data_IF_246375986938
#
_entry.id   IF_246375986938
#
_cell.length_a   1.000
_cell.length_b   1.000
_cell.length_c   1.000
_cell.angle_alpha   90.00
_cell.angle_beta   90.00
_cell.angle_gamma   90.00
#
_symmetry.space_group_name_H-M   'P 1'
#
loop_
_entity.id
_entity.type
_entity.pdbx_description
1 polymer ?
#
# COMPACT_ATOMS: atom_id res chain seq x y z
N UNK A 1 -1.24 -15.21 -13.99
CA UNK A 1 -1.34 -14.21 -13.46
C UNK A 1 -1.05 -14.39 -12.04
N UNK A 2 -0.54 -13.40 -10.99
CA UNK A 2 0.20 -13.31 -10.02
C UNK A 2 -0.09 -12.98 -8.48
N UNK A 3 -0.30 -13.57 -7.50
CA UNK A 3 -0.87 -13.04 -6.31
C UNK A 3 -0.65 -13.70 -4.88
N UNK A 4 -1.43 -12.94 -3.82
CA UNK A 4 -1.53 -13.47 -3.00
C UNK A 4 -2.65 -14.01 -2.87
N UNK A 5 -2.30 -15.27 -2.07
CA UNK A 5 -4.01 -16.37 -2.40
C UNK A 5 -5.07 -15.99 -0.92
N UNK A 6 -5.74 -15.49 -1.17
CA UNK A 6 -6.98 -14.72 0.13
C UNK A 6 -7.78 -16.11 0.56
N UNK A 7 -8.05 -16.26 -0.59
CA UNK A 7 -9.14 -18.24 0.11
C UNK A 7 -8.82 -19.01 -1.13
N UNK A 8 -9.45 -20.16 -0.92
CA UNK A 8 -9.70 -21.51 -1.61
C UNK A 8 -10.44 -22.13 -1.07
N UNK A 9 -11.70 -22.61 -2.24
CA UNK A 9 -12.33 -23.30 -1.69
C UNK A 9 -12.95 -24.43 -3.11
N UNK A 10 -12.89 -25.09 -1.87
CA UNK A 10 -12.75 -26.95 -3.17
C UNK A 10 -13.20 -28.06 -2.69
N UNK A 11 -13.01 -29.25 -3.09
CA UNK A 11 -13.02 -30.29 -2.58
C UNK A 11 -13.02 -31.65 -3.78
N UNK A 12 -11.64 -32.61 -3.50
CA UNK A 12 -11.95 -33.32 -4.69
C UNK A 12 -10.97 -32.89 -6.15
N UNK A 13 -11.94 -33.18 -7.06
CA UNK A 13 -11.47 -32.61 -8.35
C UNK A 13 -10.92 -31.19 -8.72
N UNK A 14 -11.91 -30.55 -7.84
CA UNK A 14 -11.74 -28.97 -8.45
C UNK A 14 -11.69 -28.35 -7.45
N UNK A 15 -11.22 -26.60 -7.76
CA UNK A 15 -10.72 -25.94 -6.59
C UNK A 15 -11.09 -24.42 -7.10
N UNK A 16 -11.33 -23.39 -6.12
CA UNK A 16 -11.71 -22.38 -6.96
C UNK A 16 -10.53 -20.98 -5.72
N UNK A 17 -9.78 -20.29 -6.56
CA UNK A 17 -8.53 -19.48 -5.52
C UNK A 17 -8.93 -18.16 -5.96
N UNK A 18 -9.72 -17.29 -4.89
CA UNK A 18 -9.21 -15.81 -4.92
C UNK A 18 -8.19 -15.27 -4.65
N UNK A 19 -7.66 -15.28 -5.79
CA UNK A 19 -5.99 -14.39 -6.02
C UNK A 19 -6.35 -13.02 -6.03
N UNK A 20 -5.77 -12.45 -5.26
CA UNK A 20 -5.50 -10.72 -5.09
C UNK A 20 -3.70 -10.48 -5.28
N UNK A 21 -3.63 -9.19 -6.04
CA UNK A 21 -2.92 -8.32 -6.26
C UNK A 21 -2.95 -6.69 -6.14
N UNK A 22 -1.58 -5.94 -6.66
CA UNK A 22 -2.09 -4.76 -6.03
C UNK A 22 -2.84 -4.17 -7.39
N UNK A 23 -3.49 -4.70 -8.48
CA UNK A 23 -4.44 -4.03 -9.01
C UNK A 23 -6.28 -4.77 -8.70
N UNK A 24 -6.32 -5.70 -8.08
CA UNK A 24 -7.78 -6.02 -7.74
C UNK A 24 -7.45 -7.65 -7.43
N UNK A 25 -8.43 -8.24 -7.72
CA UNK A 25 -8.94 -9.99 -7.17
C UNK A 25 -9.51 -10.30 -7.80
N UNK A 26 -8.94 -11.18 -8.64
CA UNK A 26 -9.45 -12.60 -9.35
C UNK A 26 -9.87 -13.86 -9.48
N UNK A 27 -10.97 -14.48 -9.82
CA UNK A 27 -10.82 -15.84 -9.51
C UNK A 27 -9.96 -17.02 -10.31
N UNK A 28 -9.30 -17.76 -9.49
CA UNK A 28 -9.03 -18.68 -10.46
C UNK A 28 -9.68 -20.28 -10.49
N UNK A 29 -9.99 -20.28 -11.54
CA UNK A 29 -10.44 -22.15 -11.25
C UNK A 29 -9.71 -23.04 -11.72
N UNK A 30 -9.22 -24.55 -11.00
CA UNK A 30 -8.32 -25.51 -10.97
C UNK A 30 -9.68 -26.31 -11.26
N UNK A 31 -8.81 -27.44 -12.22
CA UNK A 31 -9.51 -28.81 -12.36
C UNK A 31 -8.10 -29.70 -12.21
N UNK A 32 -8.18 -31.04 -11.93
CA UNK A 32 -7.32 -32.49 -10.90
C UNK A 32 -6.86 -32.47 -12.78
N UNK A 33 -7.63 -32.55 -13.93
CA UNK A 33 -7.70 -32.92 -15.16
C UNK A 33 -6.51 -32.20 -15.66
N UNK A 34 -6.26 -31.00 -15.76
CA UNK A 34 -5.81 -29.85 -15.93
C UNK A 34 -3.89 -29.72 -15.53
N UNK A 35 -4.35 -29.41 -14.22
CA UNK A 35 -3.27 -29.45 -13.95
C UNK A 35 -2.54 -29.86 -12.83
N UNK A 36 -3.19 -31.24 -12.86
CA UNK A 36 -2.80 -32.46 -11.94
C UNK A 36 -3.19 -32.88 -10.89
N UNK A 37 -3.38 -33.95 -10.33
CA UNK A 37 -3.93 -34.38 -8.60
C UNK A 37 -3.23 -33.65 -7.53
N UNK A 38 -1.66 -33.75 -8.49
CA UNK A 38 -0.82 -33.12 -7.16
C UNK A 38 -0.54 -31.95 -6.74
N UNK A 39 -0.61 -30.97 -7.71
CA UNK A 39 -0.60 -29.61 -7.44
C UNK A 39 -2.16 -29.28 -7.26
N UNK A 40 -3.06 -29.89 -7.36
CA UNK A 40 -4.15 -29.34 -6.54
C UNK A 40 -4.63 -29.71 -5.45
N UNK A 41 -4.16 -30.65 -4.66
CA UNK A 41 -4.01 -31.24 -3.75
C UNK A 41 -3.01 -30.21 -2.76
N UNK A 42 -1.86 -29.96 -3.53
CA UNK A 42 -0.63 -28.99 -2.90
C UNK A 42 -1.62 -27.03 -2.73
N UNK A 43 -2.31 -26.69 -3.90
CA UNK A 43 -3.17 -25.61 -3.30
C UNK A 43 -4.38 -25.62 -2.52
N UNK A 44 -4.35 -26.75 -2.16
CA UNK A 44 -5.97 -26.62 -1.50
C UNK A 44 -5.40 -26.77 0.26
N UNK A 45 -3.97 -27.39 0.23
CA UNK A 45 -3.57 -27.43 1.40
C UNK A 45 -3.18 -26.21 1.80
N UNK A 46 -2.84 -25.45 0.81
CA UNK A 46 -2.36 -24.00 1.02
C UNK A 46 -2.79 -22.91 1.88
N UNK A 47 -1.88 -22.13 2.79
CA UNK A 47 -2.29 -20.74 3.48
C UNK A 47 -2.44 -20.21 3.12
N UNK A 48 -3.39 -19.21 3.70
CA UNK A 48 -3.82 -17.56 3.19
C UNK A 48 -2.55 -17.00 3.13
N UNK A 49 -2.63 -15.80 2.14
CA UNK A 49 -2.31 -15.19 2.15
C UNK A 49 -0.49 -15.77 1.25
N UNK A 50 0.11 -16.90 1.09
CA UNK A 50 0.80 -17.50 0.16
C UNK A 50 0.68 -17.19 -1.33
N UNK A 51 1.90 -16.58 -1.69
CA UNK A 51 1.59 -16.06 -2.96
C UNK A 51 1.91 -17.27 -3.98
N UNK A 52 1.29 -17.44 -5.26
CA UNK A 52 0.99 -17.93 -6.15
C UNK A 52 1.14 -17.57 -7.45
N UNK A 53 1.45 -18.57 -8.35
CA UNK A 53 1.44 -17.80 -10.03
C UNK A 53 0.45 -18.92 -10.95
N UNK A 54 -0.63 -18.54 -11.31
CA UNK A 54 -1.49 -19.17 -12.18
C UNK A 54 -0.80 -18.81 -13.67
N UNK A 55 -1.21 -19.51 -14.70
CA UNK A 55 -0.87 -19.77 -16.43
C UNK A 55 -2.35 -20.33 -16.34
N UNK A 56 -2.70 -19.68 -17.52
CA UNK A 56 -4.28 -19.83 -17.77
C UNK A 56 -4.77 -19.09 -18.77
N UNK A 57 -6.45 -19.77 -18.93
CA UNK A 57 -7.17 -18.71 -20.08
C UNK A 57 -8.19 -17.97 -19.27
N UNK A 58 -8.28 -16.88 -19.77
CA UNK A 58 -9.36 -16.18 -19.16
C UNK A 58 -11.24 -16.53 -20.23
N UNK A 59 -11.79 -16.88 -18.94
CA UNK A 59 -13.05 -16.98 -19.27
C UNK A 59 -14.44 -16.28 -18.41
N UNK A 60 -15.45 -15.94 -18.99
CA UNK A 60 -16.64 -15.40 -18.33
C UNK A 60 -16.89 -16.25 -17.42
N UNK A 61 -17.12 -15.67 -16.16
CA UNK A 61 -17.69 -16.26 -15.00
C UNK A 61 -18.55 -16.44 -15.41
N UNK A 62 -19.62 -17.89 -15.19
CA UNK A 62 -21.23 -17.83 -14.78
C UNK A 62 -21.77 -17.13 -14.16
N UNK A 63 -22.48 -16.43 -14.45
CA UNK A 63 -23.37 -15.26 -13.97
C UNK A 63 -24.08 -16.11 -12.48
N UNK A 64 -24.02 -15.88 -11.27
CA UNK A 64 -25.00 -15.80 -10.30
C UNK A 64 -26.25 -15.75 -10.63
N UNK A 65 -27.11 -16.98 -9.47
CA UNK A 65 -28.45 -16.93 -10.25
C UNK A 65 -29.08 -15.78 -9.57
N UNK A 66 -29.77 -14.29 -10.02
CA UNK A 66 -30.50 -13.26 -9.84
C UNK A 66 -31.71 -13.57 -9.32
N UNK A 67 -32.35 -12.94 -8.25
CA UNK A 67 -33.52 -13.21 -7.49
C UNK A 67 -34.73 -12.30 -8.61
N UNK A 68 -36.04 -13.35 -8.81
CA UNK A 68 -36.41 -12.19 -9.89
C UNK A 68 -36.95 -11.15 -9.53
N UNK A 69 -36.65 -9.74 -10.25
CA UNK A 69 -36.96 -8.49 -9.87
C UNK A 69 -35.77 -7.81 -9.69
N UNK A 70 -34.32 -8.67 -9.90
CA UNK A 70 -33.01 -7.73 -9.21
C UNK A 70 -32.33 -8.04 -10.56
N UNK A 71 -31.76 -6.80 -10.83
CA UNK A 71 -30.79 -6.51 -12.12
C UNK A 71 -29.71 -7.51 -12.08
N UNK A 72 -29.35 -7.88 -13.49
CA UNK A 72 -28.44 -8.80 -13.54
C UNK A 72 -26.83 -8.37 -13.54
N UNK A 73 -26.56 -8.63 -12.48
CA UNK A 73 -25.23 -8.30 -12.02
C UNK A 73 -23.72 -8.35 -13.61
N UNK A 74 -23.19 -7.49 -13.30
CA UNK A 74 -22.18 -6.91 -14.77
C UNK A 74 -21.24 -8.56 -14.89
N UNK A 75 -21.17 -8.91 -16.20
CA UNK A 75 -20.32 -9.98 -16.78
C UNK A 75 -19.20 -9.86 -15.75
N UNK A 76 -18.41 -10.78 -15.50
CA UNK A 76 -17.27 -10.96 -14.24
C UNK A 76 -16.39 -12.02 -15.34
N UNK A 77 -15.18 -12.20 -14.99
CA UNK A 77 -14.26 -12.78 -15.64
C UNK A 77 -13.54 -13.62 -14.58
N UNK A 78 -12.87 -15.14 -14.94
CA UNK A 78 -12.07 -16.05 -14.16
C UNK A 78 -10.91 -16.65 -14.79
N UNK A 79 -10.14 -16.93 -14.22
CA UNK A 79 -8.89 -17.55 -14.99
C UNK A 79 -9.18 -18.84 -15.07
N UNK A 80 -8.96 -19.77 -15.95
CA UNK A 80 -9.14 -21.52 -16.13
C UNK A 80 -7.75 -21.45 -16.52
N UNK A 81 -7.14 -22.19 -14.66
CA UNK A 81 -5.77 -22.30 -14.84
C UNK A 81 -5.32 -23.75 -15.44
N UNK A 82 -4.22 -24.04 -16.00
CA UNK A 82 -3.18 -24.85 -17.08
C UNK A 82 -2.34 -24.99 -15.86
N UNK A 83 -1.97 -24.28 -15.30
CA UNK A 83 -0.72 -24.69 -14.58
C UNK A 83 -0.67 -23.60 -13.58
N UNK A 84 -0.08 -24.13 -12.27
CA UNK A 84 0.48 -23.29 -10.79
C UNK A 84 2.05 -23.46 -10.70
N UNK A 85 2.17 -22.44 -10.19
CA UNK A 85 3.29 -22.15 -9.22
C UNK A 85 3.45 -21.83 -7.85
N UNK A 86 4.08 -22.44 -6.80
CA UNK A 86 4.02 -21.89 -5.90
C UNK A 86 4.94 -21.09 -5.49
N UNK A 87 4.92 -19.71 -5.12
CA UNK A 87 6.48 -18.80 -5.27
C UNK A 87 6.15 -18.79 -3.89
N UNK A 88 5.56 -18.84 -2.92
CA UNK A 88 6.06 -18.62 -1.45
C UNK A 88 4.62 -19.42 -0.88
N UNK A 89 5.07 -20.31 0.68
CA UNK A 89 4.47 -20.32 1.14
C UNK A 89 4.40 -19.35 2.26
N UNK A 90 3.04 -18.79 2.94
CA UNK A 90 3.19 -18.24 4.18
C UNK A 90 2.93 -19.04 5.72
N UNK A 91 3.24 -18.76 6.06
CA UNK A 91 3.31 -19.22 7.68
C UNK A 91 1.83 -19.14 7.91
N UNK A 92 1.42 -19.91 8.79
CA UNK A 92 0.22 -19.89 9.79
C UNK A 92 0.32 -20.45 11.49
N UNK A 93 -0.25 -19.33 12.11
CA UNK A 93 -1.40 -18.32 11.86
C UNK A 93 -0.52 -16.80 11.72
N UNK A 94 -1.19 -16.03 10.69
CA UNK A 94 -0.43 -15.21 10.64
C UNK A 94 -0.70 -13.91 11.92
N UNK A 95 -0.10 -13.21 11.80
CA UNK A 95 -0.07 -12.25 13.22
C UNK A 95 -1.04 -11.22 13.15
N UNK A 96 -1.51 -10.60 11.63
CA UNK A 96 -2.63 -10.07 12.16
C UNK A 96 -3.64 -10.59 10.66
N UNK A 97 -5.23 -10.23 10.79
CA UNK A 97 -6.21 -10.93 9.73
C UNK A 97 -5.91 -9.95 8.30
N UNK A 98 -5.69 -10.36 7.17
CA UNK A 98 -5.72 -9.20 6.24
C UNK A 98 -7.01 -8.43 5.29
N UNK A 99 -8.20 -9.10 6.26
CA UNK A 99 -9.55 -9.02 5.53
C UNK A 99 -10.11 -7.84 6.53
N UNK A 100 -10.78 -6.87 5.81
CA UNK A 100 -11.63 -5.58 6.52
C UNK A 100 -12.09 -5.85 7.94
N UNK A 101 -12.85 -6.92 8.28
CA UNK A 101 -13.64 -6.95 9.37
C UNK A 101 -12.66 -7.44 10.35
N UNK A 102 -11.71 -7.99 10.36
CA UNK A 102 -10.85 -8.55 11.69
C UNK A 102 -10.80 -6.74 12.34
N UNK A 103 -10.81 -6.63 13.74
CA UNK A 103 -10.21 -5.40 14.25
C UNK A 103 -8.73 -6.11 14.76
N UNK A 104 -7.78 -5.39 14.68
CA UNK A 104 -6.97 -5.63 15.30
C UNK A 104 -5.89 -3.94 15.84
N UNK A 105 -5.36 -4.20 17.07
CA UNK A 105 -5.06 -3.00 17.51
C UNK A 105 -4.01 -2.36 17.15
N UNK A 106 -3.86 -0.73 17.04
CA UNK A 106 -2.62 -0.28 16.61
C UNK A 106 -1.02 -1.00 16.39
N UNK A 107 -0.63 -1.13 17.71
CA UNK A 107 0.53 -1.84 17.95
C UNK A 107 0.97 -3.26 17.25
N UNK A 108 0.22 -3.73 17.07
CA UNK A 108 0.36 -4.93 16.53
C UNK A 108 -0.02 -4.80 14.56
N UNK A 109 -0.64 -4.10 13.87
CA UNK A 109 -0.93 -3.15 13.00
C UNK A 109 0.55 -2.78 11.94
N UNK A 110 1.09 -1.56 13.19
CA UNK A 110 2.50 -1.07 12.71
C UNK A 110 3.79 -2.05 12.87
N UNK A 111 3.73 -3.03 14.09
CA UNK A 111 4.23 -3.75 13.90
C UNK A 111 4.74 -5.04 12.82
N UNK A 112 3.28 -5.09 12.24
CA UNK A 112 3.04 -5.83 10.99
C UNK A 112 2.77 -4.92 10.07
N UNK A 113 3.49 -3.97 9.34
CA UNK A 113 3.08 -2.83 8.74
C UNK A 113 2.71 -3.04 7.29
N UNK A 114 3.27 -4.66 6.63
CA UNK A 114 3.54 -5.27 5.23
C UNK A 114 2.02 -6.32 5.28
N UNK A 115 1.58 -6.83 6.23
CA UNK A 115 0.35 -7.21 6.08
C UNK A 115 -0.84 -6.02 6.16
N UNK A 116 -0.74 -5.42 7.32
CA UNK A 116 -1.20 -3.73 7.15
C UNK A 116 -1.85 -3.13 6.23
N UNK A 117 -1.01 -3.44 5.16
CA UNK A 117 -0.70 -2.37 3.84
C UNK A 117 -1.87 -3.13 2.96
N UNK A 118 -1.96 -4.49 3.11
CA UNK A 118 -2.54 -5.21 2.16
C UNK A 118 -3.85 -5.56 2.48
N UNK A 119 -4.50 -4.62 3.42
CA UNK A 119 -5.90 -4.64 3.88
C UNK A 119 -6.26 -3.39 3.08
N UNK A 120 -7.36 -3.80 2.30
CA UNK A 120 -8.15 -2.96 1.38
C UNK A 120 -8.41 -1.54 1.47
N UNK A 121 -8.53 -1.22 2.92
CA UNK A 121 -9.09 0.06 3.50
C UNK A 121 -7.56 1.21 3.85
N UNK A 122 -6.70 0.46 3.97
CA UNK A 122 -5.49 1.06 4.36
C UNK A 122 -4.81 0.89 3.02
N UNK A 123 -4.66 0.09 2.34
CA UNK A 123 -4.36 0.44 0.73
C UNK A 123 -4.67 1.40 0.18
N UNK A 124 -6.04 1.68 0.01
CA UNK A 124 -6.87 2.79 -0.64
C UNK A 124 -6.53 4.01 0.17
N UNK A 125 -6.27 3.92 1.08
CA UNK A 125 -5.56 5.44 2.24
C UNK A 125 -4.51 5.83 1.38
N UNK A 126 -3.42 4.82 1.53
CA UNK A 126 -1.92 4.97 0.80
C UNK A 126 -2.36 5.33 -0.49
N UNK A 127 -2.95 4.78 -1.43
CA UNK A 127 -3.05 5.42 -3.11
C UNK A 127 -3.47 6.76 -3.11
N UNK A 128 -4.92 6.91 -2.06
CA UNK A 128 -5.88 8.49 -1.71
C UNK A 128 -4.02 9.71 -1.37
N UNK A 129 -3.46 8.99 -0.62
CA UNK A 129 -2.61 10.09 -0.19
C UNK A 129 -1.93 10.16 -1.33
N UNK A 130 -1.21 9.41 -2.19
CA UNK A 130 -0.61 9.33 -3.49
C UNK A 130 -0.95 10.25 -4.34
N UNK A 131 -2.33 10.38 -4.41
CA UNK A 131 -3.36 11.16 -5.76
C UNK A 131 -3.34 12.27 -5.30
N UNK A 132 -3.70 12.67 -3.69
CA UNK A 132 -3.21 14.02 -3.21
C UNK A 132 -2.23 14.68 -3.49
N UNK A 133 -1.10 14.20 -3.10
CA UNK A 133 0.26 14.37 -3.53
C UNK A 133 0.61 15.11 -4.74
N UNK A 134 -0.01 13.86 -5.78
CA UNK A 134 -0.01 14.48 -7.62
C UNK A 134 -0.34 15.60 -7.83
N UNK A 135 -1.86 15.70 -7.12
CA UNK A 135 -2.62 17.21 -7.87
C UNK A 135 -2.37 18.36 -7.11
N UNK A 136 -1.48 17.74 -6.50
CA UNK A 136 -1.20 19.74 -4.96
C UNK A 136 -0.21 19.75 -6.30
N UNK A 137 0.98 19.01 -6.39
CA UNK A 137 2.03 19.32 -7.34
C UNK A 137 1.45 19.98 -8.69
N UNK A 138 0.41 19.27 -9.57
CA UNK A 138 0.18 19.76 -10.48
C UNK A 138 -0.35 20.79 -10.89
N UNK A 139 -1.36 20.96 -9.80
CA UNK A 139 -2.11 22.32 -9.46
C UNK A 139 -1.20 23.67 -9.20
N UNK A 140 0.17 23.42 -8.21
CA UNK A 140 0.94 24.36 -8.11
C UNK A 140 2.22 24.59 -9.16
N UNK A 141 2.43 23.59 -10.29
CA UNK A 141 3.39 23.46 -11.60
C UNK A 141 2.23 24.41 -12.28
N UNK A 142 1.01 23.96 -12.48
CA UNK A 142 -0.15 24.69 -13.47
C UNK A 142 -0.01 26.39 -13.22
N UNK A 143 -0.02 26.60 -11.68
CA UNK A 143 -0.47 28.20 -10.79
C UNK A 143 1.39 28.43 -11.82
N UNK A 144 2.45 28.63 -11.99
CA UNK A 144 3.84 28.71 -12.13
C UNK A 144 4.33 28.61 -10.91
N UNK A 145 4.45 28.07 -10.07
CA UNK A 145 5.25 27.30 -9.09
C UNK A 145 6.69 26.48 -9.35
N UNK A 146 7.79 26.86 -8.39
CA UNK A 146 8.69 25.97 -9.00
C UNK A 146 8.70 25.57 -7.78
N UNK A 147 8.90 23.99 -7.75
CA UNK A 147 9.14 23.34 -6.79
C UNK A 147 10.58 22.89 -6.58
N UNK A 148 10.98 22.91 -5.21
CA UNK A 148 12.57 23.36 -4.57
C UNK A 148 12.93 22.12 -3.91
N UNK A 149 14.12 21.81 -3.27
CA UNK A 149 14.50 20.90 -2.34
C UNK A 149 15.27 21.34 -1.31
N UNK A 150 15.03 21.78 -0.03
CA UNK A 150 15.91 22.44 1.08
C UNK A 150 16.17 21.33 1.99
N UNK A 151 17.48 22.31 2.42
CA UNK A 151 18.45 21.12 3.61
C UNK A 151 17.39 20.32 4.57
N UNK A 152 17.97 19.63 4.42
CA UNK A 152 17.41 18.96 5.79
C UNK A 152 17.62 18.82 7.04
N UNK A 153 19.42 18.47 7.19
CA UNK A 153 20.06 18.76 8.01
C UNK A 153 20.83 19.88 8.12
N UNK A 154 20.58 20.80 8.80
CA UNK A 154 20.98 22.67 9.31
C UNK A 154 21.86 22.48 10.09
N UNK A 155 23.08 23.74 10.20
CA UNK A 155 23.34 24.06 11.55
C UNK A 155 23.21 24.83 12.25
N UNK A 156 22.08 25.54 12.28
CA UNK A 156 21.52 26.13 13.28
C UNK A 156 20.04 25.93 12.98
N UNK A 157 19.36 26.14 14.39
CA UNK A 157 17.62 26.78 14.19
C UNK A 157 17.20 27.50 13.03
N UNK A 158 16.12 26.75 12.19
CA UNK A 158 15.57 27.90 11.12
C UNK A 158 14.17 28.45 11.63
N UNK A 159 13.40 27.86 13.11
CA UNK A 159 12.11 28.47 13.27
C UNK A 159 12.21 29.17 14.81
N UNK A 160 12.15 29.90 15.11
CA UNK A 160 11.93 30.15 16.96
C UNK A 160 10.87 29.38 17.92
N UNK A 161 10.98 28.62 18.59
CA UNK A 161 9.48 28.11 19.58
C UNK A 161 9.15 26.76 19.81
N UNK A 162 10.09 25.87 18.32
CA UNK A 162 9.48 24.37 17.99
C UNK A 162 11.15 23.83 18.90
N UNK A 163 11.08 22.96 19.02
CA UNK A 163 12.19 22.01 19.96
C UNK A 163 13.00 21.16 18.53
N UNK A 164 14.16 21.09 18.69
CA UNK A 164 15.00 21.06 17.76
C UNK A 164 15.36 19.17 18.10
N UNK A 165 15.68 18.62 17.19
CA UNK A 165 16.23 17.33 17.34
C UNK A 165 17.89 17.61 16.63
N UNK A 166 18.34 17.69 17.64
CA UNK A 166 19.71 17.69 17.67
C UNK A 166 20.90 16.38 17.07
N UNK A 167 21.48 16.88 16.40
CA UNK A 167 22.33 15.50 15.96
C UNK A 167 23.84 15.95 15.78
N UNK A 168 24.68 14.64 15.77
CA UNK A 168 26.03 15.04 15.50
C UNK A 168 26.55 14.42 14.19
N UNK A 169 27.12 16.01 13.63
CA UNK A 169 27.67 15.63 12.41
C UNK A 169 29.23 16.00 12.06
N UNK A 170 30.01 14.42 12.24
CA UNK A 170 31.35 14.37 12.48
C UNK A 170 31.48 15.46 13.80
N UNK A 171 32.36 16.07 13.73
CA UNK A 171 32.88 16.93 14.82
C UNK A 171 31.99 18.00 15.16
N UNK A 172 31.05 18.71 14.43
CA UNK A 172 29.93 19.96 14.57
C UNK A 172 28.42 19.26 14.75
N UNK A 173 27.90 20.13 15.35
CA UNK A 173 26.44 20.26 16.17
C UNK A 173 25.68 20.73 14.78
N UNK A 174 25.03 19.46 14.12
CA UNK A 174 23.88 19.77 13.50
C UNK A 174 22.28 19.58 14.35
N UNK A 175 21.33 20.00 12.98
CA UNK A 175 19.72 19.77 13.56
C UNK A 175 18.82 19.16 12.31
N UNK A 176 17.87 18.56 12.75
CA UNK A 176 16.96 18.63 11.63
C UNK A 176 16.20 19.61 11.31
N UNK A 177 15.60 20.13 10.11
CA UNK A 177 15.11 20.96 9.48
C UNK A 177 13.88 21.41 10.04
N UNK A 178 13.39 21.59 10.51
CA UNK A 178 12.04 21.88 11.23
C UNK A 178 11.00 22.25 10.32
N UNK A 179 11.44 23.63 9.70
CA UNK A 179 10.40 24.18 8.40
C UNK A 179 11.32 24.42 7.32
N UNK A 180 11.26 24.39 5.90
CA UNK A 180 11.71 24.86 4.66
C UNK A 180 11.49 26.47 4.56
N UNK A 181 10.96 27.55 5.68
CA UNK A 181 10.86 28.71 5.29
C UNK A 181 11.33 29.76 4.58
N UNK A 182 12.79 30.09 5.49
CA UNK A 182 14.05 30.48 5.49
C UNK A 182 14.04 30.47 3.54
N UNK A 183 14.57 29.09 4.04
CA UNK A 183 15.32 28.68 2.19
C UNK A 183 14.26 28.87 1.40
N UNK A 184 12.55 28.80 1.14
CA UNK A 184 12.20 29.24 0.50
C UNK A 184 12.00 30.73 0.02
N UNK A 185 11.68 31.41 1.48
CA UNK A 185 12.32 33.21 1.25
C UNK A 185 13.73 33.57 0.58
N UNK A 186 15.19 32.88 0.86
CA UNK A 186 15.88 32.87 0.23
C UNK A 186 16.26 32.87 -1.35
N UNK A 187 15.26 32.02 -2.00
CA UNK A 187 14.65 31.28 -3.21
C UNK A 187 14.11 32.91 -3.91
N UNK A 188 13.19 33.40 -3.32
CA UNK A 188 12.42 34.26 -3.98
C UNK A 188 13.41 35.67 -3.79
N UNK A 189 13.85 35.54 -2.83
CA UNK A 189 14.70 36.70 -2.44
C UNK A 189 16.03 37.09 -4.17
N UNK A 190 16.59 35.54 -4.10
CA UNK A 190 16.90 35.44 -5.70
C UNK A 190 16.39 35.32 -6.63
N UNK A 191 15.24 35.59 -6.95
CA UNK A 191 14.40 36.10 -8.13
C UNK A 191 13.05 34.80 -8.36
N UNK A 192 12.97 33.74 -7.44
CA UNK A 192 12.32 32.39 -8.11
C UNK A 192 11.02 32.99 -7.34
N UNK A 193 10.37 33.87 -7.86
CA UNK A 193 9.08 34.71 -7.31
C UNK A 193 7.95 33.35 -6.62
N UNK A 194 7.91 32.53 -7.04
CA UNK A 194 6.72 31.48 -6.79
C UNK A 194 7.75 30.13 -6.56
N UNK A 195 7.36 29.31 -5.59
CA UNK A 195 7.91 28.22 -4.78
C UNK A 195 7.65 27.52 -3.95
N UNK A 196 7.47 26.48 -4.44
CA UNK A 196 6.81 25.58 -2.73
C UNK A 196 7.83 24.15 -2.34
N UNK A 197 7.59 23.46 -1.67
CA UNK A 197 8.20 21.96 -1.28
C UNK A 197 7.22 20.68 -1.00
N UNK A 198 7.41 19.73 -1.56
CA UNK A 198 6.52 18.98 -0.64
C UNK A 198 8.06 17.98 -0.21
N UNK A 199 7.93 17.90 0.92
CA UNK A 199 9.30 16.93 1.68
C UNK A 199 8.99 17.16 3.27
N UNK A 200 9.83 16.34 3.49
CA UNK A 200 9.91 16.11 5.39
C UNK A 200 10.10 17.40 6.22
N UNK A 201 9.46 17.60 7.22
CA UNK A 201 10.07 18.75 7.94
C UNK A 201 9.88 17.81 9.89
N UNK A 202 10.75 18.50 10.72
CA UNK A 202 10.77 17.38 12.00
C UNK A 202 10.47 18.48 13.03
N UNK A 203 9.43 18.33 14.02
CA UNK A 203 9.82 18.91 15.06
C UNK A 203 9.40 18.21 16.35
N UNK A 204 10.58 18.26 17.05
CA UNK A 204 10.61 17.66 18.74
C UNK A 204 9.62 17.84 19.56
N UNK A 205 8.65 17.48 19.09
CA UNK A 205 7.34 17.60 19.94
C UNK A 205 7.20 16.68 21.27
N UNK A 206 6.61 17.41 22.46
CA UNK A 206 6.89 16.44 23.53
C UNK A 206 5.31 15.79 23.09
N UNK A 207 4.85 16.23 22.84
CA UNK A 207 2.99 15.67 22.96
C UNK A 207 2.75 14.72 21.62
N UNK A 208 2.75 13.16 21.50
CA UNK A 208 2.67 12.26 20.43
C UNK A 208 0.97 12.16 20.68
N UNK A 209 0.67 13.30 19.34
CA UNK A 209 -1.32 13.48 19.16
C UNK A 209 -0.75 13.66 17.88
N UNK A 210 -1.60 13.37 17.15
CA UNK A 210 -2.29 13.51 15.16
C UNK A 210 -2.24 14.95 14.60
N UNK A 211 -2.34 15.90 15.67
CA UNK A 211 -1.89 17.06 15.53
C UNK A 211 -0.78 17.72 16.09
N UNK A 212 0.25 17.44 16.36
CA UNK A 212 1.39 17.47 16.95
C UNK A 212 2.74 16.27 16.28
N UNK A 213 2.88 15.97 14.93
CA UNK A 213 2.95 14.83 14.64
C UNK A 213 5.22 15.40 14.32
N UNK A 214 5.66 14.40 14.90
CA UNK A 214 6.86 14.59 14.89
C UNK A 214 7.42 14.99 13.22
N UNK A 215 6.97 14.63 12.52
CA UNK A 215 7.51 14.66 10.99
C UNK A 215 6.49 14.24 10.19
N UNK A 216 6.32 15.54 9.45
CA UNK A 216 5.24 15.83 8.65
C UNK A 216 5.74 15.86 7.16
#
# INVERSE_FOLDING_TARGET
>A
VCGFMEANRGKGAICFVDLRDGTGKTQVFLKADTIGEESLDAVQRMTRESTLQFTGTVALKRPPKVKEGEPNPPPAYEVLATSVNVIARAEAPLPLGVTDNVKVELDTRLDNRFLDLRRAHVNAMFRLRGKVLQFGREHLIEEGFIETHTPKIVATATEGGADLFPMQYFDRPAFLNQSPQLFKQLCMSGGLERVFEIGPAFRAEKSDTYRHPVSY
#
